data_IF_295295274162
#
_entry.id   IF_295295274162
#
_cell.length_a   1.000
_cell.length_b   1.000
_cell.length_c   1.000
_cell.angle_alpha   90.00
_cell.angle_beta   90.00
_cell.angle_gamma   90.00
#
_symmetry.space_group_name_H-M   'P 1'
#
loop_
_entity.id
_entity.type
_entity.pdbx_description
1 polymer ?
#
# COMPACT_ATOMS: atom_id res chain seq x y z
N UNK A 1 15.38 -8.81 -15.57
CA UNK A 1 15.43 -10.29 -15.36
C UNK A 1 14.76 -11.01 -16.79
N UNK A 2 15.33 -12.35 -17.11
CA UNK A 2 15.77 -12.98 -18.47
C UNK A 2 14.41 -13.90 -17.81
N UNK A 3 13.24 -13.71 -19.12
CA UNK A 3 12.16 -14.13 -19.20
C UNK A 3 11.88 -15.69 -19.54
N UNK A 4 12.86 -16.54 -18.36
CA UNK A 4 12.54 -17.84 -18.73
C UNK A 4 11.87 -18.22 -17.84
N UNK A 5 10.10 -18.62 -18.38
CA UNK A 5 9.39 -19.12 -18.18
C UNK A 5 7.91 -18.21 -17.65
N UNK A 6 7.68 -17.03 -17.69
CA UNK A 6 6.94 -15.97 -16.92
C UNK A 6 5.66 -15.16 -17.68
N UNK A 7 5.78 -16.34 -19.23
CA UNK A 7 4.84 -16.86 -20.37
C UNK A 7 3.04 -16.42 -19.71
N UNK A 8 3.21 -17.57 -18.84
CA UNK A 8 1.91 -18.03 -18.18
C UNK A 8 1.71 -17.83 -16.59
N UNK A 9 2.09 -16.71 -16.41
CA UNK A 9 2.04 -16.56 -14.73
C UNK A 9 0.84 -15.76 -14.83
N UNK A 10 0.18 -15.28 -15.17
CA UNK A 10 -1.20 -14.29 -15.42
C UNK A 10 -1.94 -15.83 -15.49
N UNK A 11 -1.68 -16.75 -15.90
CA UNK A 11 -3.00 -17.91 -16.43
C UNK A 11 -2.85 -18.65 -15.15
N UNK A 12 -1.26 -19.35 -14.23
CA UNK A 12 -0.80 -19.50 -13.10
C UNK A 12 -2.12 -19.10 -12.06
N UNK A 13 -1.49 -17.92 -11.83
CA UNK A 13 -2.70 -17.24 -10.81
C UNK A 13 -3.91 -17.49 -10.96
N UNK A 14 -4.25 -17.07 -11.93
CA UNK A 14 -6.20 -17.47 -12.45
C UNK A 14 -6.40 -18.67 -12.16
N UNK A 15 -5.52 -19.43 -12.36
CA UNK A 15 -6.16 -21.20 -12.29
C UNK A 15 -5.88 -21.38 -10.88
N UNK A 16 -5.08 -20.73 -9.97
CA UNK A 16 -4.93 -20.94 -8.61
C UNK A 16 -6.27 -20.41 -7.92
N UNK A 17 -6.09 -18.83 -8.00
CA UNK A 17 -7.38 -17.80 -7.74
C UNK A 17 -8.74 -18.46 -7.82
N UNK A 18 -9.11 -19.30 -8.83
CA UNK A 18 -9.98 -20.40 -9.25
C UNK A 18 -10.76 -21.50 -8.07
N UNK A 19 -9.65 -22.09 -7.45
CA UNK A 19 -9.33 -23.10 -6.85
C UNK A 19 -9.38 -23.05 -5.25
N UNK A 20 -8.42 -21.62 -4.90
CA UNK A 20 -8.51 -21.16 -3.70
C UNK A 20 -9.82 -20.27 -2.95
N UNK A 21 -10.64 -21.09 -2.42
CA UNK A 21 -11.97 -20.66 -1.52
C UNK A 21 -11.54 -19.86 0.23
N UNK A 22 -10.53 -19.87 0.03
CA UNK A 22 -10.05 -19.17 1.33
C UNK A 22 -9.22 -17.68 1.14
N UNK A 23 -8.86 -17.38 0.01
CA UNK A 23 -8.05 -16.35 -0.67
C UNK A 23 -8.82 -15.41 -1.18
N UNK A 24 -8.47 -13.67 -0.06
CA UNK A 24 -8.90 -12.97 0.14
C UNK A 24 -8.41 -11.54 -0.89
N UNK A 25 -8.81 -10.83 -1.51
CA UNK A 25 -8.40 -9.55 -2.19
C UNK A 25 -8.37 -8.45 -1.31
N UNK A 26 -7.07 -7.57 -0.98
CA UNK A 26 -6.81 -5.93 -0.77
C UNK A 26 -7.03 -5.56 -1.46
N UNK A 27 -8.07 -4.69 -1.93
CA UNK A 27 -8.00 -3.47 -3.17
C UNK A 27 -7.40 -2.70 -2.41
N UNK A 28 -6.42 -2.09 -3.27
CA UNK A 28 -5.82 -0.27 -2.78
C UNK A 28 -6.05 0.31 -3.47
N UNK A 29 -6.78 1.50 -3.57
CA UNK A 29 -6.92 2.80 -4.20
C UNK A 29 -6.16 4.08 -3.28
N UNK A 30 -5.58 4.65 -4.44
CA UNK A 30 -4.24 5.97 -4.02
C UNK A 30 -5.44 7.34 -4.62
N UNK A 31 -5.53 8.46 -3.73
CA UNK A 31 -6.95 9.51 -4.38
C UNK A 31 -6.11 10.75 -3.52
N UNK A 32 -6.98 12.01 -3.83
CA UNK A 32 -6.79 13.09 -3.36
C UNK A 32 -7.76 13.31 -1.79
N UNK A 33 -8.26 12.62 -1.97
CA UNK A 33 -9.40 12.46 -0.80
C UNK A 33 -9.06 11.44 0.49
N UNK A 34 -7.82 10.77 0.19
CA UNK A 34 -7.31 9.54 0.69
C UNK A 34 -6.11 9.29 0.62
N UNK A 35 -5.05 9.58 1.31
CA UNK A 35 -3.85 8.74 1.11
C UNK A 35 -3.55 7.42 0.24
N UNK A 36 -4.38 6.51 1.29
CA UNK A 36 -4.75 5.51 0.57
C UNK A 36 -5.74 5.24 1.46
N UNK A 37 -6.79 3.95 0.75
CA UNK A 37 -8.13 3.48 0.80
C UNK A 37 -7.76 1.60 0.57
N UNK A 38 -8.06 1.07 1.23
CA UNK A 38 -7.96 -0.24 1.19
C UNK A 38 -9.89 -0.62 1.63
N UNK A 39 -10.05 -1.90 0.71
CA UNK A 39 -10.85 -2.48 0.68
C UNK A 39 -10.31 -4.27 0.70
N UNK A 40 -10.77 -4.96 2.14
CA UNK A 40 -10.57 -6.03 1.62
C UNK A 40 -12.04 -7.01 0.90
N UNK A 41 -12.04 -7.94 0.12
CA UNK A 41 -13.33 -8.83 -0.30
C UNK A 41 -12.68 -10.26 -0.10
N UNK A 42 -13.63 -11.27 -0.12
CA UNK A 42 -13.74 -12.56 -0.27
C UNK A 42 -13.84 -12.74 -1.78
N UNK A 43 -13.53 -14.31 -2.18
CA UNK A 43 -13.83 -14.49 -3.88
C UNK A 43 -14.88 -14.85 -4.20
N UNK A 44 -16.11 -14.13 -3.06
CA UNK A 44 -17.56 -14.31 -3.88
C UNK A 44 -17.64 -12.59 -4.22
N UNK A 45 -16.51 -11.77 -3.58
CA UNK A 45 -17.22 -10.27 -3.58
C UNK A 45 -17.42 -9.69 -2.54
N UNK A 46 -17.76 -10.24 -1.30
CA UNK A 46 -17.86 -10.04 -0.18
C UNK A 46 -17.24 -8.79 0.59
N UNK A 47 -17.93 -7.80 1.00
CA UNK A 47 -16.72 -6.93 1.83
C UNK A 47 -16.77 -7.37 2.95
N UNK A 48 -15.31 -7.31 3.90
CA UNK A 48 -14.96 -8.06 5.00
C UNK A 48 -14.54 -6.78 5.55
N UNK A 49 -13.84 -5.74 5.23
CA UNK A 49 -13.12 -4.89 5.59
C UNK A 49 -12.78 -3.44 5.20
N UNK A 50 -13.26 -2.12 5.01
CA UNK A 50 -12.79 -1.07 4.41
C UNK A 50 -12.47 -0.32 5.46
N UNK A 51 -11.26 0.86 5.07
CA UNK A 51 -10.49 1.52 5.82
C UNK A 51 -9.95 2.71 4.88
N UNK A 52 -9.91 3.83 5.45
CA UNK A 52 -9.01 5.10 5.26
C UNK A 52 -7.53 4.83 5.89
N UNK A 53 -6.57 4.72 5.21
CA UNK A 53 -5.38 5.35 6.05
C UNK A 53 -4.74 6.51 6.37
N UNK A 54 -5.67 7.07 6.24
CA UNK A 54 -5.33 8.87 6.86
C UNK A 54 -5.30 9.09 8.32
N UNK A 55 -5.59 8.26 8.97
CA UNK A 55 -5.38 8.07 10.09
C UNK A 55 -5.11 6.48 10.64
N UNK A 56 -3.24 6.15 11.21
CA UNK A 56 -3.67 5.17 11.28
C UNK A 56 -3.37 4.83 12.97
N UNK A 57 -4.18 4.01 13.61
CA UNK A 57 -4.08 3.42 14.80
C UNK A 57 -2.84 2.54 15.22
N UNK A 58 -2.63 2.79 16.26
CA UNK A 58 -1.15 1.72 17.07
C UNK A 58 -1.41 1.58 18.15
N UNK A 59 -1.11 0.25 18.70
CA UNK A 59 -1.02 -0.03 20.07
C UNK A 59 0.32 -0.15 20.27
N UNK A 60 0.55 0.23 21.42
CA UNK A 60 2.24 0.23 21.99
C UNK A 60 2.08 0.15 23.66
N UNK A 61 2.76 -0.83 24.36
CA UNK A 61 1.97 -0.93 25.93
C UNK A 61 0.83 -0.55 26.38
N UNK A 62 -0.09 -1.17 25.32
CA UNK A 62 -1.58 -1.38 26.08
C UNK A 62 -2.26 0.09 25.57
N UNK A 63 -1.94 1.08 25.48
CA UNK A 63 -2.21 2.06 24.42
C UNK A 63 -2.70 2.58 23.49
N UNK A 64 -3.80 2.51 23.27
CA UNK A 64 -3.38 3.06 21.51
C UNK A 64 -3.53 4.19 21.10
N UNK A 65 -3.05 4.51 20.28
CA UNK A 65 -2.51 6.06 19.74
C UNK A 65 -2.55 5.98 18.63
N UNK A 66 -3.67 7.21 17.76
CA UNK A 66 -4.12 7.21 16.45
C UNK A 66 -3.19 8.53 15.81
N UNK A 67 -2.65 8.72 14.79
CA UNK A 67 -2.11 9.47 14.10
C UNK A 67 -2.74 9.86 12.84
N UNK A 68 -2.90 11.14 12.57
CA UNK A 68 -3.84 11.76 11.44
C UNK A 68 -2.62 12.46 10.73
N UNK A 69 -2.06 11.35 9.30
CA UNK A 69 -1.46 11.84 8.55
C UNK A 69 -1.89 12.49 7.41
N UNK A 70 -2.94 12.58 7.11
CA UNK A 70 -3.61 13.01 6.33
C UNK A 70 -3.34 14.67 6.53
N UNK A 71 -4.07 15.47 7.94
CA UNK A 71 -3.86 16.41 8.09
C UNK A 71 -2.60 17.07 8.78
N UNK A 72 -1.68 16.28 9.11
CA UNK A 72 -0.01 16.94 9.11
C UNK A 72 0.85 16.84 8.58
N UNK A 73 0.39 16.19 6.94
CA UNK A 73 0.63 16.46 6.08
C UNK A 73 -0.04 17.46 4.56
N UNK A 74 -1.02 17.83 5.23
CA UNK A 74 -2.34 19.34 4.68
C UNK A 74 -1.40 20.35 5.34
N UNK A 75 -1.43 20.43 6.62
CA UNK A 75 -0.08 21.22 7.69
C UNK A 75 1.19 21.52 6.90
N UNK A 76 1.76 20.63 6.86
CA UNK A 76 3.02 20.53 6.05
C UNK A 76 3.48 21.47 4.57
N UNK A 77 2.39 20.84 3.77
CA UNK A 77 2.18 21.16 2.78
C UNK A 77 1.89 22.85 2.40
N UNK A 78 0.71 23.49 3.17
CA UNK A 78 0.52 25.36 3.30
C UNK A 78 1.80 25.53 3.74
N UNK A 79 2.61 24.80 5.03
CA UNK A 79 4.07 25.86 5.50
C UNK A 79 4.81 25.57 4.47
N UNK A 80 4.87 24.47 3.57
CA UNK A 80 5.70 24.52 2.22
C UNK A 80 5.71 25.61 1.56
N UNK A 81 3.80 25.79 0.90
CA UNK A 81 3.79 26.76 0.12
C UNK A 81 3.84 28.37 0.26
N UNK A 82 3.60 28.66 1.83
CA UNK A 82 4.54 29.75 2.56
C UNK A 82 5.21 30.11 2.54
N UNK A 83 6.62 28.87 2.63
CA UNK A 83 7.60 29.28 2.75
C UNK A 83 8.36 29.46 1.42
N UNK A 84 8.01 28.94 0.26
CA UNK A 84 8.64 28.81 -1.24
C UNK A 84 8.02 30.58 -1.73
N UNK A 85 6.84 31.42 -0.81
CA UNK A 85 6.95 32.41 -0.99
C UNK A 85 7.91 33.52 -0.25
N UNK A 86 8.86 33.15 0.98
CA UNK A 86 9.11 33.75 1.29
C UNK A 86 10.75 33.23 0.69
N UNK A 87 10.95 32.20 0.62
CA UNK A 87 12.54 31.88 0.20
C UNK A 87 12.45 30.95 1.23
N UNK A 88 11.87 30.63 2.20
CA UNK A 88 12.40 29.55 3.23
C UNK A 88 12.14 28.12 2.97
N UNK A 89 12.83 27.50 3.51
CA UNK A 89 12.90 25.72 3.47
C UNK A 89 11.82 25.16 4.59
N UNK A 90 11.20 24.29 4.53
CA UNK A 90 10.32 23.36 5.19
C UNK A 90 10.86 21.79 5.68
N UNK A 91 11.91 21.79 6.51
CA UNK A 91 11.82 20.43 6.47
C UNK A 91 10.96 19.31 7.40
N UNK A 92 11.33 18.37 7.37
CA UNK A 92 10.51 16.96 7.81
C UNK A 92 9.27 16.77 7.29
N UNK A 93 8.93 17.30 5.99
CA UNK A 93 8.17 16.24 4.70
C UNK A 93 8.88 14.97 4.72
N UNK A 94 9.82 15.09 3.96
CA UNK A 94 10.32 13.78 3.12
C UNK A 94 9.77 12.75 4.53
N UNK A 95 10.84 13.02 5.79
CA UNK A 95 10.66 12.07 7.33
C UNK A 95 8.97 11.90 7.13
N UNK A 96 8.01 12.77 7.48
CA UNK A 96 6.82 12.39 7.87
C UNK A 96 6.47 11.62 6.36
N UNK A 97 6.49 11.56 5.24
CA UNK A 97 5.95 10.78 4.02
C UNK A 97 6.32 9.40 4.71
N UNK A 98 7.99 9.37 4.90
CA UNK A 98 8.35 7.80 4.73
C UNK A 98 7.76 7.19 6.11
N UNK A 99 7.73 7.96 6.71
CA UNK A 99 6.97 7.36 8.42
C UNK A 99 5.57 7.05 7.94
N UNK A 100 4.69 7.67 7.29
CA UNK A 100 2.80 7.22 7.06
C UNK A 100 3.47 6.03 5.76
N UNK A 101 4.51 6.11 4.81
CA UNK A 101 4.29 5.27 4.18
C UNK A 101 4.88 3.63 4.93
N UNK A 102 5.50 3.43 5.84
CA UNK A 102 5.78 2.42 6.64
C UNK A 102 5.16 1.31 7.58
N UNK A 103 4.08 3.29 7.78
CA UNK A 103 2.87 2.60 8.97
C UNK A 103 2.03 1.74 7.98
N UNK A 104 1.60 2.63 6.91
CA UNK A 104 0.83 2.28 5.97
C UNK A 104 0.90 0.55 5.81
N UNK A 105 2.03 0.14 5.38
CA UNK A 105 2.45 -0.72 4.78
C UNK A 105 2.60 -1.78 5.60
N UNK A 106 3.18 -1.45 7.31
CA UNK A 106 2.73 -2.50 8.03
C UNK A 106 1.58 -3.34 8.53
N UNK A 107 0.59 -1.63 8.49
CA UNK A 107 -1.04 -2.43 8.39
C UNK A 107 -1.64 -3.05 7.32
N UNK A 108 -1.51 -2.66 5.95
CA UNK A 108 -1.39 -3.25 4.71
C UNK A 108 -0.78 -4.89 5.13
N UNK A 109 0.24 -4.98 5.42
CA UNK A 109 1.07 -6.62 5.57
C UNK A 109 0.16 -7.48 6.40
N UNK A 110 0.06 -6.49 7.80
CA UNK A 110 -0.84 -7.41 8.85
C UNK A 110 -2.14 -7.81 8.24
N UNK A 111 -2.94 -7.24 7.50
CA UNK A 111 -4.74 -7.43 7.00
C UNK A 111 -4.05 -8.15 6.08
N UNK A 112 -3.12 -8.57 5.13
CA UNK A 112 -2.96 -9.38 4.40
C UNK A 112 -2.53 -11.10 4.99
N UNK A 113 -1.53 -11.20 6.20
CA UNK A 113 -1.82 -12.22 6.70
C UNK A 113 -2.91 -12.36 7.19
N UNK A 114 -3.83 -11.49 8.10
CA UNK A 114 -4.88 -11.95 9.01
C UNK A 114 -6.10 -12.53 8.00
N UNK A 115 -6.21 -11.93 6.50
CA UNK A 115 -6.83 -12.55 5.43
C UNK A 115 -6.77 -13.68 4.76
N UNK A 116 -5.64 -13.85 4.34
CA UNK A 116 -4.78 -14.62 3.74
C UNK A 116 -5.15 -14.05 2.38
N UNK A 117 -4.61 -12.74 1.87
CA UNK A 117 -5.17 -12.37 0.89
C UNK A 117 -3.87 -11.89 0.09
N UNK A 118 -3.92 -11.70 -1.48
CA UNK A 118 -3.41 -11.42 -2.21
C UNK A 118 -3.72 -9.29 -2.25
N UNK A 119 -2.81 -8.84 -2.74
CA UNK A 119 -2.75 -7.01 -2.73
C UNK A 119 -3.16 -7.02 -4.35
N UNK A 120 -3.98 -5.88 -4.67
CA UNK A 120 -4.49 -5.59 -6.24
C UNK A 120 -4.43 -4.21 -5.77
N UNK A 121 -3.38 -3.63 -6.79
CA UNK A 121 -3.04 -2.21 -6.98
C UNK A 121 -3.84 -1.67 -8.15
N UNK A 122 -3.80 -0.28 -8.42
CA UNK A 122 -4.37 0.16 -9.25
C UNK A 122 -2.88 1.14 -10.34
N UNK A 123 -2.89 0.49 -11.36
CA UNK A 123 -2.23 0.91 -12.26
C UNK A 123 -2.17 2.24 -12.91
N UNK A 124 -1.40 2.93 -12.47
CA UNK A 124 -1.38 4.77 -12.72
C UNK A 124 -0.13 5.03 -13.79
N UNK A 125 -0.07 3.97 -14.43
CA UNK A 125 0.94 4.53 -15.27
C UNK A 125 -0.11 4.76 -16.86
N UNK A 126 -1.30 4.54 -16.55
CA UNK A 126 -2.21 4.87 -17.81
C UNK A 126 -2.85 6.07 -18.08
N UNK A 127 -2.70 7.06 -16.79
CA UNK A 127 -3.49 8.38 -16.91
C UNK A 127 -2.47 9.92 -16.60
N UNK A 128 -1.48 9.71 -16.09
CA UNK A 128 -1.13 10.90 -15.36
C UNK A 128 0.04 11.35 -16.01
N UNK A 129 -0.23 12.19 -17.01
CA UNK A 129 0.08 13.21 -18.28
C UNK A 129 0.21 14.66 -17.79
N UNK A 130 0.14 15.26 -16.60
CA UNK A 130 0.46 16.62 -16.62
C UNK A 130 0.07 17.19 -14.78
N UNK A 131 1.34 18.03 -15.14
CA UNK A 131 1.34 19.12 -13.86
C UNK A 131 1.96 18.41 -12.35
N UNK A 132 0.93 19.41 -11.50
CA UNK A 132 0.63 18.55 -10.06
C UNK A 132 1.04 17.00 -9.34
N UNK A 133 0.89 16.05 -10.75
CA UNK A 133 1.16 14.66 -10.34
C UNK A 133 2.65 14.29 -10.04
N UNK A 134 3.32 14.85 -10.58
CA UNK A 134 4.85 14.53 -10.13
C UNK A 134 5.44 13.61 -9.14
N UNK A 135 5.08 15.09 -7.85
CA UNK A 135 5.27 14.71 -6.54
C UNK A 135 4.83 13.66 -6.06
N UNK A 136 3.34 13.60 -6.72
CA UNK A 136 2.73 12.47 -5.88
C UNK A 136 3.18 11.00 -6.59
N UNK A 137 3.39 11.15 -7.75
CA UNK A 137 3.91 9.87 -8.75
C UNK A 137 5.29 9.30 -7.85
N UNK A 138 5.77 10.04 -7.34
CA UNK A 138 7.39 9.54 -7.04
C UNK A 138 6.98 8.92 -5.18
N UNK A 139 6.30 9.54 -4.31
CA UNK A 139 5.84 8.76 -3.58
C UNK A 139 4.86 7.62 -4.06
N UNK A 140 3.98 7.55 -4.68
CA UNK A 140 3.61 6.13 -4.93
C UNK A 140 4.23 4.99 -5.36
N UNK A 141 5.27 5.38 -6.26
CA UNK A 141 6.85 4.71 -6.75
C UNK A 141 7.20 3.74 -5.86
N UNK A 142 7.69 4.69 -4.90
CA UNK A 142 8.38 4.97 -3.50
C UNK A 142 7.29 3.38 -2.60
N UNK A 143 6.25 4.01 -2.84
CA UNK A 143 5.27 2.73 -2.19
C UNK A 143 4.98 1.50 -2.59
N UNK A 144 5.16 1.67 -3.76
CA UNK A 144 5.08 0.66 -4.62
C UNK A 144 6.86 -0.76 -4.51
N UNK A 145 7.40 0.02 -4.55
CA UNK A 145 8.60 -0.35 -4.31
C UNK A 145 8.74 -0.94 -2.56
N UNK A 146 8.86 -0.46 -1.54
CA UNK A 146 8.69 -0.21 -0.29
C UNK A 146 7.85 -1.63 0.16
N UNK A 147 6.72 -1.85 -0.52
CA UNK A 147 5.57 -3.14 -0.33
C UNK A 147 5.77 -4.20 -0.92
N UNK A 148 6.78 -4.50 -2.13
CA UNK A 148 7.12 -5.01 -2.76
C UNK A 148 8.23 -6.09 -1.87
N UNK A 149 9.30 -4.61 -1.73
CA UNK A 149 10.68 -5.24 -0.90
C UNK A 149 9.67 -5.66 1.03
N UNK A 150 8.58 -5.25 1.63
CA UNK A 150 8.16 -6.02 2.37
C UNK A 150 7.68 -7.13 2.48
N UNK A 151 6.94 -7.49 1.10
CA UNK A 151 6.22 -8.71 0.97
C UNK A 151 7.50 -9.87 0.82
N UNK A 152 8.64 -9.30 -0.12
CA UNK A 152 9.82 -10.37 -0.14
C UNK A 152 10.15 -10.88 0.71
N UNK A 153 10.49 -9.84 2.01
CA UNK A 153 10.82 -10.31 2.69
C UNK A 153 10.08 -11.18 3.76
N UNK A 154 8.83 -11.17 4.06
CA UNK A 154 7.86 -11.92 4.76
C UNK A 154 7.51 -13.24 3.81
N UNK A 155 7.74 -13.47 2.39
CA UNK A 155 7.33 -14.85 2.03
C UNK A 155 8.49 -15.83 2.22
N UNK A 156 8.21 -16.77 2.55
CA UNK A 156 8.99 -17.92 2.68
C UNK A 156 9.47 -18.59 1.33
N UNK A 157 9.98 -18.74 0.55
CA UNK A 157 10.16 -19.92 -0.49
C UNK A 157 10.52 -21.42 -0.17
N UNK A 158 10.53 -21.45 0.76
CA UNK A 158 10.43 -23.27 1.38
C UNK A 158 8.75 -23.78 1.68
N UNK A 159 8.02 -22.96 1.89
CA UNK A 159 6.11 -23.06 1.83
C UNK A 159 5.99 -23.15 0.69
N UNK A 160 4.81 -24.04 0.74
CA UNK A 160 3.64 -24.29 -0.52
C UNK A 160 3.26 -23.21 -0.57
N UNK A 161 2.90 -22.70 -1.87
CA UNK A 161 2.08 -21.79 -2.21
C UNK A 161 0.57 -21.54 -1.88
N UNK A 162 0.46 -22.66 -1.50
CA UNK A 162 -0.88 -22.42 -0.90
C UNK A 162 -1.01 -22.54 0.93
N UNK A 163 0.03 -22.69 1.31
CA UNK A 163 0.15 -21.93 2.64
C UNK A 163 0.85 -20.21 2.83
N UNK A 164 0.54 -19.64 3.94
CA UNK A 164 0.24 -18.42 3.80
C UNK A 164 1.96 -17.96 4.47
N UNK A 165 1.96 -16.98 3.79
CA UNK A 165 3.24 -16.59 3.26
C UNK A 165 4.29 -17.60 2.43
N UNK A 166 3.75 -18.17 1.61
CA UNK A 166 4.60 -19.17 0.30
C UNK A 166 4.49 -18.48 -0.94
N UNK A 167 5.22 -18.49 -1.69
CA UNK A 167 5.56 -17.81 -3.27
C UNK A 167 5.03 -18.83 -4.46
N UNK A 168 4.07 -17.88 -5.17
CA UNK A 168 3.90 -18.28 -6.57
C UNK A 168 4.84 -18.75 -7.34
#
# INVERSE_FOLDING_TARGET
>A
FKSSGIDNIDLKVRQWLQKADDVHIIGIDRGERHLLYLTVIDCKGNIKEQMSLNTIENEYKGNAYAFDYHKRLDEKEKERDEARKNWKTVENIKELKEGYLSQAIHKITQLMLKYNAIIVLEDLNMGFMRGRQKVEKQVYQKFEKMLIDKLNYLADKKKDPSEVGGVL
#
